data_IF_642247624089
#
_entry.id   IF_642247624089
#
_cell.length_a   1.000
_cell.length_b   1.000
_cell.length_c   1.000
_cell.angle_alpha   90.00
_cell.angle_beta   90.00
_cell.angle_gamma   90.00
#
_symmetry.space_group_name_H-M   'P 1'
#
loop_
_entity.id
_entity.type
_entity.pdbx_description
1 polymer ?
#
# COMPACT_ATOMS: atom_id res chain seq x y z
N UNK A 1 -50.48 8.16 68.26
CA UNK A 1 -50.83 8.60 67.28
C UNK A 1 -48.89 7.72 66.53
N UNK A 2 -48.06 8.11 67.05
CA UNK A 2 -46.43 7.76 66.77
C UNK A 2 -45.88 6.05 67.05
N UNK A 3 -46.46 5.48 67.61
CA UNK A 3 -46.50 4.23 67.48
C UNK A 3 -46.84 3.08 66.50
N UNK A 4 -48.13 3.22 65.95
CA UNK A 4 -48.81 2.47 64.22
C UNK A 4 -47.98 2.77 63.19
N UNK A 5 -47.06 4.14 62.96
CA UNK A 5 -46.23 3.88 61.78
C UNK A 5 -45.20 3.52 61.69
N UNK A 6 -44.66 3.21 62.91
CA UNK A 6 -43.48 2.29 62.76
C UNK A 6 -43.82 0.77 62.42
N UNK A 7 -44.76 0.60 62.94
CA UNK A 7 -45.13 -0.66 62.56
C UNK A 7 -45.50 -1.51 61.30
N UNK A 8 -45.82 -0.43 60.97
CA UNK A 8 -46.56 -0.61 58.97
C UNK A 8 -45.31 -0.18 58.43
N UNK A 9 -44.34 0.82 58.87
CA UNK A 9 -43.12 0.96 57.84
C UNK A 9 -42.17 0.08 57.46
N UNK A 10 -41.95 -0.95 58.89
CA UNK A 10 -41.03 -2.37 59.12
C UNK A 10 -41.66 -3.05 58.49
N UNK A 11 -42.85 -3.53 58.92
CA UNK A 11 -43.68 -4.63 58.01
C UNK A 11 -43.59 -4.75 56.69
N UNK A 12 -43.63 -3.16 55.61
CA UNK A 12 -43.73 -3.05 54.05
C UNK A 12 -42.54 -3.26 53.98
N UNK A 13 -41.46 -2.66 54.67
CA UNK A 13 -39.52 -3.05 53.98
C UNK A 13 -39.15 -4.85 54.06
N UNK A 14 -39.95 -5.15 55.42
CA UNK A 14 -39.72 -6.36 55.19
C UNK A 14 -40.43 -7.27 53.94
N UNK A 15 -41.47 -6.76 53.72
CA UNK A 15 -42.12 -7.75 52.46
C UNK A 15 -41.96 -7.14 51.23
N UNK A 16 -41.32 -5.93 50.60
CA UNK A 16 -40.28 -5.54 49.92
C UNK A 16 -39.08 -6.30 49.86
N UNK A 17 -38.56 -6.33 51.05
CA UNK A 17 -36.84 -7.42 51.01
C UNK A 17 -37.24 -9.06 50.74
N UNK A 18 -38.68 -9.69 51.20
CA UNK A 18 -38.46 -10.40 50.81
C UNK A 18 -39.61 -10.91 49.24
N UNK A 19 -39.83 -9.99 49.07
CA UNK A 19 -39.99 -9.97 47.17
C UNK A 19 -38.78 -9.85 46.48
N UNK A 20 -37.87 -8.58 46.58
CA UNK A 20 -36.71 -8.43 46.14
C UNK A 20 -36.16 -9.28 46.07
N UNK A 21 -35.72 -10.74 47.28
CA UNK A 21 -34.58 -11.38 47.53
C UNK A 21 -35.30 -12.50 47.11
N UNK A 22 -36.42 -12.65 47.01
CA UNK A 22 -37.01 -13.97 46.50
C UNK A 22 -36.59 -15.09 45.62
N UNK A 23 -36.09 -16.09 45.38
CA UNK A 23 -35.71 -17.05 44.54
C UNK A 23 -35.64 -16.76 42.82
N UNK A 24 -37.24 -16.64 42.80
CA UNK A 24 -37.76 -16.19 41.39
C UNK A 24 -37.29 -15.34 40.99
N UNK A 25 -37.38 -13.84 41.78
CA UNK A 25 -36.39 -12.94 41.59
C UNK A 25 -35.27 -11.99 41.29
N UNK A 26 -34.37 -12.98 42.11
CA UNK A 26 -33.36 -13.43 41.71
C UNK A 26 -32.92 -14.16 39.98
N UNK A 27 -33.05 -14.85 40.20
CA UNK A 27 -33.94 -15.62 38.69
C UNK A 27 -33.98 -14.47 37.47
N UNK A 28 -34.84 -14.25 37.90
CA UNK A 28 -35.36 -12.82 36.85
C UNK A 28 -34.52 -11.98 36.39
N UNK A 29 -33.40 -11.57 37.36
CA UNK A 29 -32.09 -10.13 37.71
C UNK A 29 -30.86 -11.21 36.91
N UNK A 30 -31.35 -12.43 37.32
CA UNK A 30 -29.92 -13.06 36.30
C UNK A 30 -30.05 -13.67 35.12
N UNK A 31 -31.08 -13.36 34.39
CA UNK A 31 -31.81 -13.87 32.83
C UNK A 31 -32.26 -12.59 32.30
N UNK A 32 -32.21 -11.30 33.05
CA UNK A 32 -32.64 -10.12 32.47
C UNK A 32 -30.69 -9.72 32.22
N UNK A 33 -29.85 -9.89 33.04
CA UNK A 33 -28.75 -10.05 33.28
C UNK A 33 -27.83 -10.33 31.92
N UNK A 34 -28.35 -11.85 31.80
CA UNK A 34 -27.77 -12.56 30.48
C UNK A 34 -28.08 -12.04 29.57
N UNK A 35 -29.05 -11.66 29.27
CA UNK A 35 -30.05 -10.24 28.16
C UNK A 35 -29.38 -9.40 27.60
N UNK A 36 -28.96 -8.29 28.48
CA UNK A 36 -27.85 -7.47 28.54
C UNK A 36 -26.34 -8.06 28.17
N UNK A 37 -26.02 -8.83 28.62
CA UNK A 37 -24.32 -9.17 28.29
C UNK A 37 -24.78 -9.75 26.86
N UNK A 38 -25.74 -10.53 26.43
CA UNK A 38 -25.58 -11.16 25.15
C UNK A 38 -25.57 -9.88 23.99
N UNK A 39 -26.89 -8.98 24.27
CA UNK A 39 -27.09 -7.64 23.34
C UNK A 39 -25.96 -6.78 22.91
N UNK A 40 -24.64 -6.72 24.67
CA UNK A 40 -23.42 -6.13 24.38
C UNK A 40 -22.72 -6.60 23.68
N UNK A 41 -22.71 -8.40 23.49
CA UNK A 41 -22.22 -9.13 23.03
C UNK A 41 -22.20 -8.67 21.38
N UNK A 42 -23.24 -9.30 21.19
CA UNK A 42 -24.14 -8.78 19.78
C UNK A 42 -23.52 -7.08 18.82
N UNK A 43 -23.82 -6.28 20.04
CA UNK A 43 -23.26 -4.90 19.45
C UNK A 43 -21.97 -4.96 19.43
N UNK A 44 -21.15 -5.37 19.89
CA UNK A 44 -19.90 -5.26 19.66
C UNK A 44 -19.21 -6.10 18.46
N UNK A 45 -19.53 -7.26 18.57
CA UNK A 45 -19.36 -7.75 17.19
C UNK A 45 -20.58 -7.44 15.63
N UNK A 46 -21.76 -6.53 16.25
CA UNK A 46 -21.75 -5.95 15.12
C UNK A 46 -20.71 -4.72 14.86
N UNK A 47 -20.34 -4.09 15.76
CA UNK A 47 -19.21 -2.73 15.67
C UNK A 47 -17.85 -3.30 14.76
N UNK A 48 -17.34 -4.23 15.57
CA UNK A 48 -16.49 -4.88 15.30
C UNK A 48 -16.59 -5.45 13.55
N UNK A 49 -17.77 -5.58 13.48
CA UNK A 49 -18.01 -6.57 11.62
C UNK A 49 -17.65 -4.90 10.71
N UNK A 50 -18.85 -3.52 11.60
CA UNK A 50 -18.41 -2.52 10.61
C UNK A 50 -17.16 -1.75 11.36
N UNK A 51 -15.73 -2.29 11.27
CA UNK A 51 -14.78 -2.12 12.14
C UNK A 51 -13.98 -2.67 11.32
N UNK A 52 -13.56 -4.18 10.12
CA UNK A 52 -13.23 -4.97 10.00
C UNK A 52 -13.08 -5.02 8.37
N UNK A 53 -12.57 -4.19 7.78
CA UNK A 53 -12.56 -4.52 6.06
C UNK A 53 -12.23 -5.77 5.88
N UNK A 54 -11.68 -6.85 6.56
CA UNK A 54 -11.22 -8.07 6.23
C UNK A 54 -12.40 -9.25 6.72
N UNK A 55 -13.65 -8.68 7.32
CA UNK A 55 -15.17 -9.43 6.84
C UNK A 55 -15.73 -9.79 5.93
N UNK A 56 -15.40 -8.46 5.48
CA UNK A 56 -16.33 -8.50 4.26
C UNK A 56 -15.55 -9.50 2.89
N UNK A 57 -13.90 -9.88 3.33
CA UNK A 57 -13.01 -10.32 2.40
C UNK A 57 -13.23 -12.20 3.16
N UNK A 58 -13.58 -12.23 3.93
CA UNK A 58 -14.17 -13.71 4.86
C UNK A 58 -16.21 -14.28 4.15
N UNK A 59 -16.44 -12.93 3.86
CA UNK A 59 -17.86 -12.93 4.06
C UNK A 59 -17.98 -13.21 2.53
N UNK A 60 -17.17 -12.57 1.38
CA UNK A 60 -17.51 -13.13 0.54
C UNK A 60 -16.92 -14.10 0.02
N UNK A 61 -16.22 -14.61 0.50
CA UNK A 61 -15.48 -16.38 -0.06
C UNK A 61 -16.57 -16.98 0.58
N UNK A 62 -17.17 -16.78 2.05
CA UNK A 62 -18.22 -17.76 2.42
C UNK A 62 -19.65 -17.88 1.34
N UNK A 63 -19.97 -17.04 0.52
CA UNK A 63 -20.99 -16.45 -0.02
C UNK A 63 -20.73 -17.50 -1.50
N UNK A 64 -19.78 -17.38 -1.82
CA UNK A 64 -19.13 -18.01 -3.30
C UNK A 64 -19.27 -19.56 -3.49
N UNK A 65 -18.91 -20.10 -1.37
CA UNK A 65 -19.01 -21.53 -1.45
C UNK A 65 -20.54 -22.22 -1.84
N UNK A 66 -21.18 -21.26 -2.06
CA UNK A 66 -22.55 -21.89 -1.81
C UNK A 66 -23.22 -21.98 -3.22
N UNK A 67 -22.24 -21.62 -3.76
CA UNK A 67 -23.23 -21.38 -5.53
C UNK A 67 -22.91 -23.11 -6.26
N UNK A 68 -24.72 -23.61 -6.03
CA UNK A 68 -25.30 -24.54 -6.92
C UNK A 68 -24.18 -25.26 -7.83
N UNK A 69 -24.21 -26.26 -7.93
CA UNK A 69 -23.73 -26.92 -9.33
C UNK A 69 -24.48 -27.21 -10.16
N UNK A 70 -25.08 -26.03 -10.72
CA UNK A 70 -25.89 -26.41 -12.67
C UNK A 70 -24.35 -26.90 -13.47
N UNK A 71 -24.04 -27.47 -13.86
CA UNK A 71 -23.56 -28.72 -15.17
C UNK A 71 -24.04 -27.95 -16.27
N UNK A 72 -23.99 -26.74 -16.52
CA UNK A 72 -24.29 -26.50 -18.33
C UNK A 72 -22.76 -25.24 -18.87
N UNK A 73 -22.06 -25.94 -19.89
CA UNK A 73 -21.11 -24.94 -20.66
C UNK A 73 -20.66 -23.69 -20.15
N UNK A 74 -20.67 -23.14 -18.78
CA UNK A 74 -19.82 -22.23 -18.46
C UNK A 74 -18.62 -22.07 -18.50
N UNK A 75 -18.23 -20.76 -18.62
CA UNK A 75 -16.89 -20.26 -18.74
C UNK A 75 -16.30 -20.97 -17.16
N UNK A 76 -15.03 -21.38 -17.45
CA UNK A 76 -14.04 -21.63 -16.03
C UNK A 76 -13.92 -20.73 -15.28
N UNK A 77 -14.13 -19.13 -15.45
CA UNK A 77 -13.39 -17.97 -14.95
C UNK A 77 -15.14 -17.89 -14.37
N UNK A 78 -15.31 -16.90 -13.13
CA UNK A 78 -16.75 -16.64 -12.91
C UNK A 78 -16.48 -14.97 -12.93
N UNK A 79 -15.74 -14.67 -12.08
CA UNK A 79 -15.32 -13.10 -11.70
C UNK A 79 -15.36 -12.22 -12.92
N UNK A 80 -14.21 -12.90 -13.84
CA UNK A 80 -13.80 -12.34 -15.12
C UNK A 80 -14.85 -12.20 -16.30
N UNK A 81 -15.95 -13.20 -16.46
CA UNK A 81 -16.64 -13.19 -17.27
C UNK A 81 -18.31 -12.16 -16.95
N UNK A 82 -18.69 -12.25 -15.48
CA UNK A 82 -18.98 -11.02 -15.08
C UNK A 82 -18.86 -9.80 -15.25
N UNK A 83 -17.38 -9.08 -15.08
CA UNK A 83 -17.29 -8.36 -16.10
C UNK A 83 -17.20 -7.86 -17.66
N UNK A 84 -16.95 -9.17 -18.13
CA UNK A 84 -17.26 -9.19 -19.50
C UNK A 84 -18.77 -8.36 -19.83
N UNK A 85 -19.87 -8.88 -18.94
CA UNK A 85 -20.93 -8.45 -18.80
C UNK A 85 -20.99 -7.15 -18.57
N UNK A 86 -20.74 -7.03 -17.50
CA UNK A 86 -20.76 -5.32 -16.92
C UNK A 86 -20.39 -4.21 -17.76
N UNK A 87 -19.27 -4.79 -18.75
CA UNK A 87 -18.44 -3.48 -19.43
C UNK A 87 -19.80 -2.80 -20.66
N UNK A 88 -20.08 -3.33 -20.83
CA UNK A 88 -21.28 -3.04 -21.55
C UNK A 88 -22.45 -1.79 -21.68
N UNK A 89 -22.47 -2.10 -20.01
CA UNK A 89 -23.44 -0.65 -19.37
C UNK A 89 -22.52 0.08 -18.79
N UNK A 90 -20.79 0.27 -18.49
CA UNK A 90 -20.51 1.54 -17.99
C UNK A 90 -20.69 2.64 -18.45
N UNK A 91 -21.35 3.89 -17.39
CA UNK A 91 -21.44 5.08 -17.82
C UNK A 91 -20.01 5.42 -18.24
N UNK A 92 -19.78 7.16 -19.32
CA UNK A 92 -17.92 7.40 -19.01
C UNK A 92 -18.11 8.07 -17.64
N UNK A 93 -16.88 7.77 -17.38
CA UNK A 93 -16.20 9.02 -16.26
C UNK A 93 -16.08 9.79 -17.14
N UNK A 94 -16.00 11.32 -15.74
CA UNK A 94 -14.97 12.53 -16.34
C UNK A 94 -14.37 12.74 -15.42
N UNK A 95 -13.08 12.62 -16.02
CA UNK A 95 -12.12 13.14 -15.51
C UNK A 95 -11.16 14.81 -15.05
N UNK A 96 -10.63 15.15 -14.14
CA UNK A 96 -10.25 15.79 -14.27
C UNK A 96 -8.74 16.73 -15.00
N UNK A 97 -8.95 17.31 -15.71
CA UNK A 97 -8.55 17.99 -16.36
C UNK A 97 -6.97 18.94 -16.14
N UNK A 98 -7.54 20.10 -15.57
CA UNK A 98 -6.72 21.47 -14.88
C UNK A 98 -6.08 20.75 -13.78
N UNK A 99 -5.03 20.09 -13.03
CA UNK A 99 -4.52 20.00 -12.05
C UNK A 99 -2.84 20.03 -11.76
N UNK A 100 -2.16 20.58 -11.22
CA UNK A 100 -0.57 19.82 -11.08
C UNK A 100 -0.34 18.95 -9.84
N UNK A 101 0.44 18.80 -10.23
CA UNK A 101 1.68 17.60 -9.03
C UNK A 101 1.33 18.36 -7.40
N UNK A 102 1.69 19.78 -7.67
CA UNK A 102 1.95 20.50 -6.11
C UNK A 102 -0.02 20.27 -5.53
N UNK A 103 -0.63 20.50 -6.22
CA UNK A 103 -1.67 20.41 -5.84
C UNK A 103 -2.56 19.02 -5.52
N UNK A 104 -2.51 17.92 -6.31
CA UNK A 104 -2.56 16.90 -5.80
C UNK A 104 -1.46 16.54 -4.34
N UNK A 105 -0.89 17.18 -4.41
CA UNK A 105 -0.03 16.28 -2.94
C UNK A 105 -0.62 17.17 -2.22
N UNK A 106 -0.53 18.88 -2.39
CA UNK A 106 -1.80 19.01 -0.75
C UNK A 106 -3.21 19.10 -0.83
N UNK A 107 -3.81 18.86 -1.66
CA UNK A 107 -5.16 18.19 -1.59
C UNK A 107 -5.09 16.31 -1.28
N UNK A 108 -4.52 15.77 -1.40
CA UNK A 108 -4.19 14.48 -0.58
C UNK A 108 -3.95 14.15 0.90
N UNK A 109 -3.31 15.20 1.21
CA UNK A 109 -2.73 15.37 2.85
C UNK A 109 -3.84 15.89 3.14
N UNK A 110 -4.59 16.64 2.71
CA UNK A 110 -5.52 18.21 3.01
C UNK A 110 -7.01 16.38 3.36
N UNK A 111 -7.04 15.93 2.46
CA UNK A 111 -7.89 14.89 2.40
C UNK A 111 -8.16 14.00 3.27
N UNK A 112 -6.83 13.56 3.35
CA UNK A 112 -6.54 12.06 4.36
C UNK A 112 -6.54 12.84 5.97
N UNK A 113 -6.08 14.32 6.02
CA UNK A 113 -6.16 14.88 7.64
C UNK A 113 -7.58 14.78 7.68
N UNK A 114 -8.45 15.55 6.63
CA UNK A 114 -10.12 16.19 7.27
C UNK A 114 -10.94 15.02 7.65
N UNK A 115 -11.10 14.46 6.23
CA UNK A 115 -11.33 12.87 6.06
C UNK A 115 -11.37 11.77 6.78
N UNK A 116 -10.08 11.28 6.73
CA UNK A 116 -9.77 9.72 6.89
C UNK A 116 -9.17 10.01 8.61
N UNK A 117 -8.68 11.06 8.71
CA UNK A 117 -8.05 11.61 10.69
C UNK A 117 -6.61 11.10 10.13
N UNK A 118 -5.84 11.05 9.09
CA UNK A 118 -4.68 10.61 9.01
C UNK A 118 -3.82 11.66 8.36
N UNK A 119 -2.51 11.89 9.23
CA UNK A 119 -1.83 12.90 8.98
C UNK A 119 -0.33 12.43 8.61
N UNK A 120 -0.12 12.85 7.78
CA UNK A 120 1.59 13.21 6.95
C UNK A 120 1.77 14.08 6.90
N UNK A 121 3.49 14.40 6.89
CA UNK A 121 4.07 15.72 6.77
C UNK A 121 4.06 15.36 4.90
N UNK A 122 4.19 16.74 4.69
CA UNK A 122 3.89 17.20 3.38
C UNK A 122 5.18 16.45 2.43
N UNK A 123 6.42 16.54 3.43
CA UNK A 123 7.69 15.94 1.98
C UNK A 123 7.36 14.08 2.32
N UNK A 124 6.39 13.99 3.23
CA UNK A 124 5.81 12.18 2.82
C UNK A 124 5.24 12.12 1.64
N UNK A 125 4.31 12.75 1.65
CA UNK A 125 3.38 12.78 0.53
C UNK A 125 3.66 13.38 -0.88
N UNK A 126 5.25 14.30 -0.87
CA UNK A 126 5.80 14.66 -2.14
C UNK A 126 6.65 13.44 -2.62
N UNK A 127 7.53 12.73 -1.92
CA UNK A 127 8.10 11.69 -1.67
C UNK A 127 7.19 9.99 -2.29
N UNK A 128 5.91 10.22 -1.95
CA UNK A 128 5.03 9.13 -2.00
C UNK A 128 4.22 9.06 -3.25
N UNK A 129 4.07 10.75 -4.27
CA UNK A 129 4.06 11.09 -5.25
C UNK A 129 5.01 11.12 -6.48
N UNK A 130 5.94 11.10 -5.72
CA UNK A 130 7.40 11.17 -6.78
C UNK A 130 7.85 10.07 -6.95
N UNK A 131 7.13 8.97 -6.28
CA UNK A 131 8.02 7.61 -6.14
C UNK A 131 6.70 6.76 -6.48
N UNK A 132 5.71 6.75 -6.84
CA UNK A 132 4.50 6.26 -7.92
C UNK A 132 5.18 6.94 -9.67
N UNK A 133 5.34 7.97 -9.84
CA UNK A 133 6.17 8.24 -10.85
C UNK A 133 6.81 7.45 -11.29
N UNK A 134 8.22 7.42 -10.87
CA UNK A 134 8.77 6.39 -11.12
C UNK A 134 8.88 4.98 -11.14
N UNK A 135 8.27 4.32 -10.79
CA UNK A 135 7.88 2.76 -10.48
C UNK A 135 6.20 2.31 -10.35
N UNK A 136 5.97 1.80 -11.16
CA UNK A 136 4.68 0.99 -10.31
C UNK A 136 4.67 -0.04 -9.21
N UNK A 137 6.00 0.33 -8.86
CA UNK A 137 6.21 -0.67 -7.37
C UNK A 137 6.59 0.11 -6.80
N UNK A 138 5.94 0.62 -5.39
CA UNK A 138 6.24 0.88 -3.86
C UNK A 138 6.29 0.69 -2.61
N UNK A 139 7.55 0.48 -1.63
CA UNK A 139 7.69 -0.04 -0.64
C UNK A 139 7.37 0.89 0.45
N UNK A 140 6.40 0.88 1.00
CA UNK A 140 6.37 2.03 2.61
C UNK A 140 6.33 0.95 3.54
N UNK A 141 7.90 1.29 4.14
CA UNK A 141 8.78 0.72 5.49
C UNK A 141 8.62 1.63 6.31
N UNK A 142 8.91 0.86 7.76
CA UNK A 142 9.20 1.50 8.93
C UNK A 142 8.64 0.53 9.96
N UNK A 143 8.70 1.32 11.56
CA UNK A 143 8.01 0.18 12.50
C UNK A 143 6.63 0.36 12.20
N UNK A 144 5.53 -0.58 13.44
CA UNK A 144 4.28 -0.59 12.62
C UNK A 144 3.66 0.32 13.40
N UNK A 145 2.34 0.22 12.42
CA UNK A 145 1.35 1.50 13.34
C UNK A 145 1.65 3.15 12.71
N UNK A 146 2.97 3.03 12.00
CA UNK A 146 3.18 4.40 11.23
C UNK A 146 2.31 5.07 10.13
N UNK A 147 0.89 4.03 9.71
CA UNK A 147 0.44 4.74 8.95
C UNK A 147 0.17 3.85 7.71
N UNK A 148 1.32 3.29 7.37
CA UNK A 148 1.73 2.98 6.19
C UNK A 148 0.50 2.32 5.07
N UNK A 149 -0.29 1.61 5.54
CA UNK A 149 -1.30 0.64 5.11
C UNK A 149 -2.64 1.65 4.69
N UNK A 150 -2.54 2.51 5.67
CA UNK A 150 -3.17 3.62 5.99
C UNK A 150 -3.09 4.59 5.00
N UNK A 151 -1.77 4.75 4.48
CA UNK A 151 -1.72 6.05 3.27
C UNK A 151 -1.86 5.47 1.81
N UNK A 152 -1.60 4.06 1.85
CA UNK A 152 -2.12 3.64 0.08
C UNK A 152 -3.21 3.29 0.37
N UNK A 153 -4.06 2.90 1.21
CA UNK A 153 -5.36 2.96 1.25
C UNK A 153 -6.15 4.29 0.91
N UNK A 154 -5.91 5.31 1.74
CA UNK A 154 -6.35 6.27 1.76
C UNK A 154 -5.88 7.44 -0.17
N UNK A 155 -4.75 7.35 -0.22
CA UNK A 155 -4.74 7.27 -1.61
C UNK A 155 -5.57 6.52 -2.48
N UNK A 156 -5.66 5.55 -2.79
CA UNK A 156 -6.84 5.15 -3.44
C UNK A 156 -8.11 5.63 -3.36
N UNK A 157 -8.67 5.86 -2.16
CA UNK A 157 -10.10 6.57 -1.84
C UNK A 157 -9.93 7.86 -1.99
N UNK A 158 -9.21 8.55 -2.02
CA UNK A 158 -8.22 9.95 -2.77
C UNK A 158 -9.06 9.90 -4.36
N UNK A 159 -8.38 9.07 -4.70
CA UNK A 159 -8.45 8.98 -5.94
C UNK A 159 -10.11 8.59 -6.83
N UNK A 160 -10.88 8.06 -6.10
CA UNK A 160 -12.35 7.84 -6.21
C UNK A 160 -12.07 6.37 -6.62
N UNK A 161 -11.05 5.75 -6.59
CA UNK A 161 -11.27 4.16 -6.68
C UNK A 161 -10.38 3.91 -5.44
N UNK A 162 -11.26 2.89 -4.76
CA UNK A 162 -10.62 2.36 -3.44
C UNK A 162 -9.86 1.36 -3.58
N UNK A 163 -8.47 1.61 -3.23
CA UNK A 163 -7.26 0.56 -3.10
C UNK A 163 -7.78 -1.09 -2.53
N UNK A 164 -7.28 -1.82 -3.25
CA UNK A 164 -7.77 -3.09 -3.25
C UNK A 164 -6.31 -3.73 -2.41
N UNK A 165 -7.12 -4.30 -1.20
CA UNK A 165 -5.64 -4.47 0.18
C UNK A 165 -5.59 -6.25 -0.09
N UNK A 166 -4.53 -6.85 -0.36
CA UNK A 166 -4.25 -7.79 -0.21
C UNK A 166 -3.37 -8.35 1.17
N UNK A 167 -3.87 -8.81 1.90
CA UNK A 167 -3.05 -9.95 3.21
C UNK A 167 -1.96 -10.46 2.51
N UNK A 168 -0.66 -10.55 2.40
CA UNK A 168 0.37 -11.31 1.99
C UNK A 168 0.35 -12.33 2.99
N UNK A 169 0.55 -13.91 2.89
CA UNK A 169 0.34 -14.58 3.70
C UNK A 169 1.60 -15.66 4.05
N UNK A 170 2.33 -16.01 4.89
CA UNK A 170 3.78 -16.60 5.34
C UNK A 170 4.04 -18.10 4.07
N UNK A 171 3.18 -18.95 3.97
CA UNK A 171 3.41 -19.58 2.65
C UNK A 171 3.27 -19.29 1.49
N UNK A 172 3.23 -18.13 0.76
CA UNK A 172 2.95 -17.73 -0.25
C UNK A 172 4.90 -17.90 -0.78
N UNK A 173 4.80 -18.31 -2.12
CA UNK A 173 5.97 -18.67 -2.61
C UNK A 173 6.12 -18.70 -4.23
N UNK A 174 5.07 -18.74 -5.18
CA UNK A 174 4.66 -18.85 -6.30
C UNK A 174 3.81 -17.54 -6.57
N UNK A 175 3.44 -17.22 -8.24
CA UNK A 175 2.62 -16.64 -8.63
C UNK A 175 1.65 -16.76 -8.40
N UNK A 176 1.05 -18.09 -8.69
CA UNK A 176 -0.21 -18.35 -8.16
C UNK A 176 -1.38 -18.36 -7.03
N UNK A 177 0.01 -17.75 -5.94
CA UNK A 177 -0.75 -17.62 -4.47
C UNK A 177 -1.08 -15.94 -4.92
N UNK A 178 -1.08 -15.59 -6.10
CA UNK A 178 -1.34 -14.00 -6.35
C UNK A 178 -2.53 -14.04 -7.27
N UNK A 179 -2.60 -14.71 -8.34
CA UNK A 179 -3.38 -14.53 -9.64
C UNK A 179 -4.37 -16.13 -9.25
N UNK A 180 -4.08 -16.71 -8.79
CA UNK A 180 -5.28 -18.15 -8.81
C UNK A 180 -5.02 -19.03 -9.26
N UNK A 181 -5.06 -20.43 -9.34
CA UNK A 181 -4.92 -21.37 -9.89
C UNK A 181 -5.83 -22.12 -10.59
N UNK A 182 -6.14 -23.19 -12.02
CA UNK A 182 -6.86 -23.92 -12.43
C UNK A 182 -6.91 -25.12 -11.44
N UNK A 183 -8.24 -25.38 -10.63
CA UNK A 183 -8.55 -26.44 -9.97
C UNK A 183 -9.53 -27.64 -10.61
N UNK A 184 -8.94 -28.73 -11.45
CA UNK A 184 -8.89 -29.99 -11.86
C UNK A 184 -9.33 -31.11 -11.46
N UNK A 185 -10.44 -30.37 -9.76
CA UNK A 185 -11.21 -31.38 -9.73
C UNK A 185 -12.96 -30.84 -10.23
N UNK A 186 -13.06 -29.79 -9.81
CA UNK A 186 -13.99 -28.39 -10.26
C UNK A 186 -13.86 -27.89 -11.15
N UNK A 187 -13.12 -28.24 -12.19
CA UNK A 187 -12.86 -27.87 -13.25
C UNK A 187 -13.24 -25.78 -13.44
N UNK A 188 -12.90 -25.29 -12.45
CA UNK A 188 -13.25 -24.17 -12.29
C UNK A 188 -11.79 -23.28 -12.09
N UNK A 189 -11.42 -22.18 -12.10
CA UNK A 189 -10.17 -21.12 -12.10
C UNK A 189 -10.58 -20.51 -10.60
N UNK A 190 -9.54 -21.05 -10.02
CA UNK A 190 -9.61 -19.94 -8.35
C UNK A 190 -9.30 -18.44 -8.59
N UNK A 191 -10.32 -17.72 -8.93
CA UNK A 191 -9.82 -16.25 -9.45
C UNK A 191 -9.71 -15.46 -8.04
N UNK A 192 -8.33 -14.99 -8.12
CA UNK A 192 -8.49 -14.16 -6.55
C UNK A 192 -8.85 -12.31 -7.19
N UNK A 193 -8.79 -11.87 -6.46
CA UNK A 193 -9.54 -10.07 -6.42
C UNK A 193 -8.32 -9.32 -6.97
N UNK A 194 -6.86 -10.00 -7.19
CA UNK A 194 -5.78 -9.15 -7.97
C UNK A 194 -6.64 -9.77 -9.40
N UNK A 195 -6.17 -10.92 -9.45
CA UNK A 195 -6.60 -11.57 -10.70
C UNK A 195 -8.08 -10.35 -11.31
N UNK A 196 -8.75 -10.15 -10.77
CA UNK A 196 -10.27 -9.37 -10.33
C UNK A 196 -9.92 -8.01 -11.11
N UNK A 197 -9.12 -7.09 -10.19
CA UNK A 197 -8.90 -5.99 -10.26
C UNK A 197 -7.78 -5.43 -11.51
N UNK A 198 -6.71 -6.49 -12.12
CA UNK A 198 -6.01 -6.54 -13.16
C UNK A 198 -6.82 -6.36 -14.45
N UNK A 199 -7.93 -7.39 -14.40
CA UNK A 199 -8.70 -7.62 -15.29
C UNK A 199 -9.91 -6.40 -15.42
N UNK A 200 -10.08 -5.79 -14.66
CA UNK A 200 -11.33 -4.35 -14.39
C UNK A 200 -10.32 -3.19 -14.89
N UNK A 201 -9.15 -3.05 -14.58
CA UNK A 201 -7.98 -2.11 -15.22
C UNK A 201 -7.89 -2.18 -16.31
N UNK A 202 -7.70 -3.48 -17.10
CA UNK A 202 -7.45 -3.00 -18.43
C UNK A 202 -8.62 -2.74 -19.33
N UNK A 203 -9.59 -2.64 -18.53
CA UNK A 203 -10.87 -1.73 -19.65
C UNK A 203 -11.41 -0.29 -19.07
N UNK A 204 -10.42 0.18 -18.19
CA UNK A 204 -10.35 1.47 -17.64
C UNK A 204 -9.38 2.41 -17.71
N UNK A 205 -9.27 3.49 -17.45
CA UNK A 205 -8.27 4.70 -17.43
C UNK A 205 -8.28 5.21 -15.47
N UNK A 206 -8.65 4.73 -14.73
CA UNK A 206 -8.78 5.21 -13.65
C UNK A 206 -7.17 4.90 -13.19
N UNK A 207 -6.73 5.30 -11.76
CA UNK A 207 -5.43 4.69 -11.49
C UNK A 207 -5.94 3.56 -10.26
N UNK A 208 -5.41 2.33 -10.86
CA UNK A 208 -5.41 1.38 -9.88
C UNK A 208 -4.60 1.08 -9.04
N UNK A 209 -4.72 0.89 -7.18
CA UNK A 209 -3.77 0.23 -6.39
C UNK A 209 -4.24 -1.03 -5.70
N UNK A 210 -2.90 -1.36 -5.88
CA UNK A 210 -3.35 -2.98 -5.27
C UNK A 210 -1.98 -2.82 -3.95
N UNK A 211 -2.69 -3.14 -2.90
CA UNK A 211 -1.59 -3.25 -1.67
C UNK A 211 -1.56 -4.29 -1.80
N UNK A 212 0.06 -4.68 -1.26
CA UNK A 212 0.40 -6.05 -0.88
C UNK A 212 0.64 -5.48 0.90
N UNK A 213 -0.19 -6.05 1.81
CA UNK A 213 -0.07 -5.83 3.10
C UNK A 213 1.06 -6.48 3.62
N UNK A 214 2.25 -6.29 4.37
CA UNK A 214 2.55 -6.99 5.19
C UNK A 214 3.86 -7.88 4.04
N UNK A 215 3.90 -7.18 3.01
CA UNK A 215 4.85 -7.79 1.72
C UNK A 215 6.17 -8.72 2.32
N UNK A 216 6.90 -8.18 3.46
CA UNK A 216 7.82 -9.12 2.97
C UNK A 216 7.85 -10.15 4.46
N UNK A 217 6.48 -10.31 5.29
CA UNK A 217 5.94 -11.94 5.75
C UNK A 217 6.59 -12.63 4.92
N UNK A 218 6.03 -13.10 3.88
CA UNK A 218 7.19 -14.13 2.95
C UNK A 218 8.08 -13.23 1.91
N UNK A 219 8.25 -14.52 1.23
CA UNK A 219 9.69 -13.77 0.57
C UNK A 219 9.16 -13.30 -1.13
N UNK A 220 9.33 -12.00 -1.19
CA UNK A 220 8.80 -10.96 -2.31
C UNK A 220 9.29 -11.71 -3.41
N UNK A 221 10.95 -11.84 -3.36
CA UNK A 221 11.51 -12.20 -4.90
C UNK A 221 11.01 -13.84 -4.98
N UNK A 222 9.98 -14.35 -4.36
CA UNK A 222 9.44 -15.61 -5.06
C UNK A 222 7.98 -15.38 -5.64
N UNK A 223 7.27 -14.92 -4.50
CA UNK A 223 6.13 -14.64 -5.34
C UNK A 223 5.84 -14.01 -6.10
N UNK A 224 6.61 -12.53 -5.90
CA UNK A 224 6.20 -11.59 -7.06
C UNK A 224 7.17 -11.53 -7.88
N UNK A 225 8.12 -12.74 -8.45
CA UNK A 225 8.94 -12.17 -9.01
C UNK A 225 9.17 -11.89 -10.69
N UNK A 226 7.75 -12.69 -11.32
CA UNK A 226 7.27 -12.34 -12.41
C UNK A 226 6.75 -10.93 -12.58
N UNK A 227 5.79 -11.00 -11.52
CA UNK A 227 5.58 -8.95 -11.54
C UNK A 227 7.07 -8.44 -11.78
N UNK A 228 7.85 -8.51 -11.34
CA UNK A 228 9.14 -7.62 -11.24
C UNK A 228 9.53 -7.94 -12.68
N UNK A 229 9.93 -9.05 -13.23
CA UNK A 229 10.45 -9.12 -14.37
C UNK A 229 9.70 -8.58 -15.88
N UNK A 230 8.49 -9.08 -15.23
CA UNK A 230 7.30 -8.28 -16.82
C UNK A 230 7.42 -6.45 -16.64
N UNK A 231 7.40 -6.12 -14.88
CA UNK A 231 7.16 -4.37 -14.91
C UNK A 231 8.24 -3.93 -15.53
N UNK A 232 9.42 -4.98 -15.68
CA UNK A 232 11.02 -4.02 -16.30
C UNK A 232 11.09 -3.76 -17.98
N UNK A 233 9.99 -4.97 -18.55
CA UNK A 233 9.91 -4.77 -20.13
C UNK A 233 9.40 -3.20 -20.34
N UNK A 234 10.33 -2.81 -20.97
CA UNK A 234 10.21 -1.29 -22.11
C UNK A 234 8.72 -1.01 -22.62
N UNK A 235 8.49 -1.91 -23.32
CA UNK A 235 7.17 -1.90 -24.11
C UNK A 235 5.80 -2.17 -23.15
N UNK A 236 5.11 -1.64 -22.70
CA UNK A 236 3.94 -2.19 -21.53
C UNK A 236 2.90 -2.77 -22.45
N UNK A 237 2.46 -2.90 -23.94
CA UNK A 237 2.44 -3.85 -24.51
C UNK A 237 2.04 -5.14 -24.53
N UNK A 238 4.00 -5.31 -24.18
CA UNK A 238 4.17 -6.58 -24.43
C UNK A 238 4.50 -7.19 -23.01
N UNK A 239 3.67 -6.35 -21.85
CA UNK A 239 4.05 -6.95 -20.44
C UNK A 239 2.38 -7.85 -19.91
N UNK A 240 2.76 -9.50 -20.16
CA UNK A 240 1.58 -10.24 -19.97
C UNK A 240 2.04 -10.97 -18.55
N UNK A 241 0.78 -11.81 -17.91
CA UNK A 241 1.06 -13.17 -17.15
C UNK A 241 0.57 -13.87 -17.98
N UNK A 242 0.74 -15.15 -17.05
CA UNK A 242 -0.15 -16.81 -17.54
C UNK A 242 -1.01 -16.66 -16.89
N UNK A 243 -1.78 -17.02 -17.07
CA UNK A 243 -3.12 -17.43 -16.22
C UNK A 243 -3.09 -19.11 -16.17
N UNK A 244 -3.89 -19.55 -17.62
CA UNK A 244 -3.85 -20.91 -17.99
C UNK A 244 -3.29 -21.27 -19.11
N UNK A 245 -2.55 -22.54 -19.26
CA UNK A 245 -1.88 -23.09 -20.53
C UNK A 245 -2.30 -23.12 -21.61
N UNK A 246 -3.73 -23.84 -21.15
CA UNK A 246 -4.65 -23.33 -22.88
C UNK A 246 -5.83 -22.60 -22.77
N UNK A 247 -6.20 -22.59 -23.73
CA UNK A 247 -7.05 -21.40 -24.14
C UNK A 247 -8.76 -22.35 -24.51
N UNK A 248 -10.26 -21.73 -23.85
CA UNK A 248 -10.86 -22.62 -24.06
C UNK A 248 -12.15 -20.97 -24.69
N UNK A 249 -12.83 -21.58 -25.45
CA UNK A 249 -14.11 -20.49 -26.32
C UNK A 249 -14.83 -19.53 -25.21
N UNK A 250 -15.24 -20.83 -24.08
CA UNK A 250 -15.77 -20.07 -23.01
C UNK A 250 -14.72 -18.91 -22.29
N UNK A 251 -13.84 -18.78 -22.27
CA UNK A 251 -12.83 -17.70 -21.75
C UNK A 251 -12.82 -16.27 -22.12
N UNK A 252 -12.58 -15.77 -21.12
CA UNK A 252 -13.30 -14.24 -20.90
C UNK A 252 -12.49 -13.21 -21.57
N UNK A 253 -12.69 -12.88 -22.64
CA UNK A 253 -12.26 -12.06 -23.76
C UNK A 253 -11.30 -11.14 -23.83
N UNK A 254 -10.52 -10.76 -22.92
CA UNK A 254 -9.30 -10.48 -22.27
C UNK A 254 -8.36 -11.04 -21.71
N UNK A 255 -8.42 -12.26 -21.84
CA UNK A 255 -7.43 -13.14 -21.78
C UNK A 255 -7.01 -13.26 -23.15
N UNK A 256 -5.62 -13.12 -23.44
CA UNK A 256 -5.04 -13.61 -24.75
C UNK A 256 -4.63 -14.98 -24.63
N UNK A 257 -4.69 -15.81 -25.72
CA UNK A 257 -4.37 -16.88 -25.27
C UNK A 257 -3.75 -17.04 -24.12
N UNK A 258 -4.92 -17.36 -22.94
CA UNK A 258 -4.36 -17.82 -21.55
C UNK A 258 -3.50 -17.05 -20.80
N UNK A 259 -3.35 -15.55 -21.16
CA UNK A 259 -2.97 -14.69 -20.62
C UNK A 259 -3.46 -13.54 -20.46
N UNK A 260 -3.11 -12.72 -19.26
CA UNK A 260 -3.88 -11.49 -18.99
C UNK A 260 -2.46 -10.33 -19.38
N UNK A 261 -3.22 -9.39 -19.61
CA UNK A 261 -2.24 -8.30 -19.78
C UNK A 261 -1.56 -7.38 -18.18
N UNK A 262 -1.18 -7.10 -17.81
CA UNK A 262 -0.71 -6.68 -16.55
C UNK A 262 -0.96 -4.94 -17.68
N UNK A 263 -2.08 -4.11 -16.65
CA UNK A 263 -2.51 -2.91 -16.34
C UNK A 263 -1.27 -1.63 -16.59
N UNK A 264 -1.36 -1.04 -17.44
CA UNK A 264 -0.21 0.14 -16.96
C UNK A 264 -0.87 1.24 -16.21
N UNK A 265 -1.95 1.43 -15.63
CA UNK A 265 -3.27 1.47 -15.18
C UNK A 265 -2.27 1.67 -13.71
N UNK A 266 -1.98 0.45 -13.34
CA UNK A 266 -2.31 -0.69 -12.46
C UNK A 266 -0.57 -0.21 -11.19
N UNK A 267 -0.71 -0.03 -9.95
CA UNK A 267 0.56 0.11 -9.28
C UNK A 267 0.09 -0.40 -8.09
N UNK A 268 1.33 -0.51 -7.29
CA UNK A 268 1.72 -2.25 -6.64
C UNK A 268 1.92 -1.05 -5.27
N UNK A 269 1.66 -0.80 -4.32
CA UNK A 269 2.34 -0.22 -3.03
C UNK A 269 2.54 -1.54 -2.19
N UNK A 270 3.51 -1.63 -1.56
CA UNK A 270 4.20 -3.07 -0.85
C UNK A 270 4.37 -2.09 0.74
N UNK A 271 3.14 -2.33 1.97
CA UNK A 271 3.67 -2.44 3.11
C UNK A 271 4.78 -3.51 3.42
N UNK A 272 6.03 -3.19 4.28
CA UNK A 272 6.53 -3.67 4.78
C UNK A 272 7.34 -2.97 6.79
N UNK A 273 7.14 -4.09 7.02
CA UNK A 273 7.82 -3.68 8.59
C UNK A 273 9.40 -4.32 8.87
N UNK A 274 9.86 -3.51 9.40
CA UNK A 274 11.00 -3.79 9.84
C UNK A 274 11.20 -4.30 10.89
N UNK A 275 10.90 -5.54 11.30
CA UNK A 275 10.96 -6.40 12.66
C UNK A 275 12.12 -7.88 12.57
N UNK A 276 11.96 -8.27 13.53
CA UNK A 276 12.73 -9.42 13.21
C UNK A 276 11.87 -10.80 12.69
N UNK A 277 10.49 -10.53 12.40
CA UNK A 277 9.76 -11.73 11.92
C UNK A 277 9.24 -11.79 11.27
N UNK A 278 9.87 -10.91 10.34
CA UNK A 278 9.88 -11.00 8.48
C UNK A 278 10.86 -11.22 8.07
N UNK A 279 10.78 -11.29 6.49
CA UNK A 279 12.03 -11.49 5.39
C UNK A 279 12.68 -10.19 4.87
N UNK A 280 14.00 -10.06 5.04
CA UNK A 280 14.76 -8.91 4.72
C UNK A 280 14.15 -9.21 3.13
N UNK A 281 14.20 -7.63 2.60
CA UNK A 281 13.90 -7.73 1.16
C UNK A 281 15.07 -7.69 0.42
N UNK A 282 14.93 -8.31 -1.00
CA UNK A 282 16.29 -8.57 -1.60
C UNK A 282 16.78 -7.60 -2.39
N UNK A 283 17.90 -7.39 -2.49
CA UNK A 283 18.45 -5.96 -3.48
C UNK A 283 17.80 -6.12 -5.12
N UNK A 284 17.25 -7.07 -5.65
CA UNK A 284 16.24 -6.91 -6.77
C UNK A 284 14.90 -6.55 -6.59
N UNK A 285 14.59 -6.69 -5.77
CA UNK A 285 13.51 -5.99 -5.54
C UNK A 285 13.52 -4.91 -5.26
N UNK A 286 14.42 -4.16 -4.52
CA UNK A 286 14.85 -2.66 -3.84
C UNK A 286 14.91 -2.23 -5.10
N UNK A 287 15.91 -2.49 -6.38
CA UNK A 287 16.23 -2.18 -7.13
C UNK A 287 15.41 -1.51 -8.45
N UNK A 288 13.95 -2.12 -8.39
CA UNK A 288 12.75 -2.10 -9.16
C UNK A 288 11.82 -1.38 -8.72
N UNK A 289 11.70 -0.87 -7.28
CA UNK A 289 10.74 -0.47 -6.44
C UNK A 289 11.24 0.80 -6.12
N UNK A 290 10.30 2.14 -6.23
CA UNK A 290 11.04 2.71 -5.11
C UNK A 290 10.34 2.60 -3.36
N UNK A 291 10.87 3.93 -2.63
CA UNK A 291 10.78 3.30 -0.95
C UNK A 291 10.54 4.32 -0.65
N UNK A 292 9.65 4.39 0.31
CA UNK A 292 9.14 5.62 1.49
C UNK A 292 9.65 4.49 2.58
N UNK A 293 10.45 5.66 3.63
CA UNK A 293 10.75 5.32 4.78
C UNK A 293 9.27 6.19 5.84
N UNK A 294 8.79 5.23 6.35
CA UNK A 294 7.97 6.28 7.35
C UNK A 294 7.91 6.13 8.97
N UNK A 295 9.22 6.49 9.30
CA UNK A 295 9.36 5.90 11.03
C UNK A 295 8.68 7.04 11.79
N UNK A 296 7.79 8.19 11.62
CA UNK A 296 7.58 8.91 12.52
C UNK A 296 6.11 9.02 11.92
N UNK A 297 5.19 9.17 13.15
CA UNK A 297 3.95 9.87 13.00
C UNK A 297 4.05 11.46 12.90
N UNK A 298 3.27 11.98 11.97
CA UNK A 298 2.81 13.71 11.67
C UNK A 298 2.27 14.13 13.13
N UNK A 299 2.76 15.18 13.23
CA UNK A 299 1.53 16.04 14.07
C UNK A 299 -0.25 16.22 13.65
N UNK A 300 -0.98 16.02 14.28
CA UNK A 300 -1.84 16.68 13.96
C UNK A 300 -2.05 18.21 13.60
N UNK A 301 -2.87 18.23 12.53
CA UNK A 301 -2.67 19.70 11.78
C UNK A 301 -4.58 20.25 11.44
N UNK A 302 -4.74 21.50 11.05
CA UNK A 302 -6.00 22.29 10.75
C UNK A 302 -5.70 21.78 8.90
N UNK A 303 -6.75 20.92 8.43
CA UNK A 303 -7.04 20.80 7.11
C UNK A 303 -8.03 21.41 6.64
N UNK A 304 -8.40 21.66 5.94
CA UNK A 304 -9.35 22.40 4.82
C UNK A 304 -10.31 21.03 4.55
N UNK A 305 -11.28 21.05 4.04
CA UNK A 305 -12.22 20.29 3.33
C UNK A 305 -11.78 20.42 1.73
N UNK A 306 -11.49 18.72 1.54
CA UNK A 306 -11.04 18.66 0.13
C UNK A 306 -11.87 17.74 -0.71
N UNK A 307 -12.26 17.47 -1.94
CA UNK A 307 -13.25 16.44 -2.41
C UNK A 307 -11.79 15.52 -2.98
N UNK A 308 -12.52 14.49 -3.74
CA UNK A 308 -12.09 13.56 -3.85
C UNK A 308 -11.67 13.97 -5.46
N UNK A 309 -10.53 13.65 -6.32
CA UNK A 309 -10.16 14.16 -7.13
C UNK A 309 -10.31 12.39 -8.41
N UNK A 310 -10.77 12.42 -9.36
CA UNK A 310 -10.77 11.36 -10.14
C UNK A 310 -9.63 11.80 -11.47
N UNK A 311 -8.70 11.04 -11.64
CA UNK A 311 -7.40 11.64 -12.63
C UNK A 311 -7.68 10.43 -13.42
N UNK A 312 -7.35 10.27 -14.61
CA UNK A 312 -6.98 9.43 -15.59
C UNK A 312 -5.35 8.62 -15.06
N UNK A 313 -5.12 7.57 -15.36
CA UNK A 313 -3.54 7.02 -15.36
C UNK A 313 -2.73 7.63 -16.36
N UNK A 314 -3.43 8.59 -17.68
CA UNK A 314 -2.94 8.66 -18.99
C UNK A 314 -2.27 10.34 -18.54
N UNK A 315 -3.63 11.01 -17.52
CA UNK A 315 -3.03 12.42 -17.45
C UNK A 315 -2.14 12.45 -16.19
N UNK A 316 -2.42 11.36 -14.98
CA UNK A 316 -0.93 10.92 -14.41
C UNK A 316 0.30 11.04 -15.12
N UNK A 317 0.73 10.54 -16.05
CA UNK A 317 1.28 10.21 -16.63
C UNK A 317 2.17 11.36 -17.37
N UNK A 318 0.86 12.15 -17.96
CA UNK A 318 1.38 13.47 -18.41
C UNK A 318 1.95 14.58 -17.85
N UNK A 319 1.81 14.18 -16.50
CA UNK A 319 1.80 15.37 -15.06
C UNK A 319 3.52 14.89 -15.24
N UNK A 320 3.92 14.11 -15.03
CA UNK A 320 4.57 13.34 -15.14
C UNK A 320 5.69 13.70 -15.80
N UNK A 321 5.62 13.76 -17.26
CA UNK A 321 6.34 13.92 -18.63
C UNK A 321 6.55 15.57 -18.28
N UNK A 322 5.38 16.38 -18.01
CA UNK A 322 5.78 17.48 -18.49
C UNK A 322 6.28 18.15 -17.01
N UNK A 323 6.49 16.98 -15.88
CA UNK A 323 7.45 17.57 -14.91
C UNK A 323 8.97 17.22 -15.25
N UNK A 324 9.31 16.18 -16.11
CA UNK A 324 11.05 16.23 -16.77
C UNK A 324 11.28 17.20 -17.64
N UNK A 325 10.02 17.95 -18.40
CA UNK A 325 10.17 18.61 -19.42
C UNK A 325 10.90 19.95 -18.62
N UNK A 326 9.93 20.52 -18.10
CA UNK A 326 10.26 21.68 -17.46
C UNK A 326 11.20 21.71 -16.15
N UNK A 327 11.39 20.72 -15.58
CA UNK A 327 12.70 20.69 -13.96
C UNK A 327 13.60 19.81 -13.77
N UNK A 328 14.35 19.85 -15.59
CA UNK A 328 15.73 18.70 -15.54
C UNK A 328 16.32 19.03 -14.41
N UNK A 329 17.20 18.31 -14.08
CA UNK A 329 18.48 18.02 -12.95
C UNK A 329 19.38 18.96 -13.50
N UNK A 330 19.75 20.05 -12.77
CA UNK A 330 20.85 20.96 -12.82
C UNK A 330 22.29 20.61 -12.95
N UNK A 331 22.79 20.61 -14.03
CA UNK A 331 24.36 20.70 -14.45
C UNK A 331 25.51 20.35 -13.30
N UNK A 332 25.29 20.99 -12.22
CA UNK A 332 25.80 20.93 -10.85
C UNK A 332 25.44 19.87 -10.25
N UNK A 333 24.53 19.22 -10.25
CA UNK A 333 23.95 18.51 -9.58
C UNK A 333 24.42 16.95 -10.23
N UNK A 334 24.14 16.92 -11.55
CA UNK A 334 24.55 16.14 -12.23
C UNK A 334 25.81 15.77 -12.30
N UNK A 335 27.06 16.63 -12.30
CA UNK A 335 28.50 16.76 -12.04
C UNK A 335 29.04 16.02 -10.54
N UNK A 336 28.05 16.62 -9.90
CA UNK A 336 28.42 15.89 -8.78
C UNK A 336 27.89 14.50 -8.33
N UNK A 337 26.80 14.02 -8.71
CA UNK A 337 26.46 12.41 -8.91
C UNK A 337 27.49 11.42 -9.77
N UNK A 338 28.41 12.16 -10.58
CA UNK A 338 29.16 11.18 -11.39
C UNK A 338 30.23 11.15 -10.24
N UNK A 339 30.87 12.53 -9.86
CA UNK A 339 31.55 12.54 -8.89
C UNK A 339 31.41 11.89 -7.86
N UNK A 340 30.20 11.39 -7.11
CA UNK A 340 29.97 10.64 -6.02
C UNK A 340 30.12 9.08 -6.51
N UNK A 341 29.85 8.74 -7.57
CA UNK A 341 29.88 7.61 -8.25
C UNK A 341 31.03 7.00 -8.14
N UNK A 342 31.66 7.78 -8.70
CA UNK A 342 33.67 7.53 -8.96
C UNK A 342 34.41 7.17 -7.31
N UNK A 343 33.65 8.41 -6.23
CA UNK A 343 34.21 7.44 -5.24
C UNK A 343 33.61 6.67 -4.45
N UNK A 344 32.03 6.43 -4.52
CA UNK A 344 31.68 5.50 -4.11
C UNK A 344 32.26 3.69 -4.99
N UNK A 345 32.48 3.67 -6.08
CA UNK A 345 33.14 2.63 -6.94
C UNK A 345 34.92 2.47 -6.42
N UNK A 346 35.24 3.19 -6.38
CA UNK A 346 36.33 3.45 -5.94
C UNK A 346 36.51 2.97 -4.45
N UNK A 347 36.31 3.78 -3.53
CA UNK A 347 36.10 3.12 -2.15
C UNK A 347 35.26 2.13 -1.55
N UNK A 348 33.98 1.84 -2.12
CA UNK A 348 33.15 1.00 -1.50
C UNK A 348 32.94 -0.54 -2.55
N UNK A 349 33.46 -0.04 -3.85
CA UNK A 349 33.04 -1.48 -4.87
C UNK A 349 31.57 -1.14 -5.37
N UNK A 350 31.28 -0.13 -5.11
CA UNK A 350 29.27 0.26 -5.60
C UNK A 350 29.44 1.30 -5.93
N UNK A 351 28.50 0.82 -7.77
CA UNK A 351 27.89 1.98 -8.56
C UNK A 351 26.81 1.92 -8.40
N UNK A 352 25.95 3.16 -9.22
CA UNK A 352 24.43 3.54 -9.75
C UNK A 352 24.74 3.41 -10.69
N UNK A 353 24.37 2.08 -11.31
CA UNK A 353 23.91 1.94 -12.72
C UNK A 353 23.07 2.52 -13.73
N UNK A 354 22.35 2.23 -14.90
CA UNK A 354 21.89 3.30 -16.29
C UNK A 354 20.13 3.05 -15.25
N UNK A 355 20.10 2.49 -14.40
CA UNK A 355 18.94 2.01 -13.88
C UNK A 355 18.55 3.15 -12.97
N UNK A 356 19.73 3.24 -12.28
CA UNK A 356 18.94 4.19 -10.81
C UNK A 356 19.14 5.49 -11.51
N UNK A 357 20.70 6.00 -12.44
CA UNK A 357 20.05 7.28 -13.15
C UNK A 357 18.93 7.38 -13.96
N UNK A 358 18.55 6.46 -14.73
CA UNK A 358 17.10 7.10 -15.04
C UNK A 358 15.90 7.19 -14.00
N UNK A 359 15.87 6.39 -12.94
CA UNK A 359 15.20 6.41 -11.90
C UNK A 359 15.42 8.38 -10.91
N UNK A 360 16.65 8.54 -11.30
CA UNK A 360 16.81 9.64 -10.44
C UNK A 360 16.45 10.99 -11.63
N UNK A 361 16.47 10.57 -12.67
CA UNK A 361 15.97 11.90 -13.73
C UNK A 361 14.79 11.59 -14.01
N UNK A 362 13.78 10.74 -13.38
CA UNK A 362 12.69 10.98 -13.32
C UNK A 362 11.89 11.18 -11.83
N UNK A 363 12.25 10.90 -10.60
CA UNK A 363 12.11 11.29 -9.44
C UNK A 363 11.99 12.85 -9.05
N UNK A 364 13.75 13.30 -9.37
CA UNK A 364 14.06 14.49 -9.07
C UNK A 364 12.93 15.94 -9.57
N UNK A 365 12.81 15.80 -10.89
CA UNK A 365 11.51 16.48 -11.75
C UNK A 365 10.14 16.67 -11.16
N UNK A 366 9.89 15.85 -10.70
CA UNK A 366 8.53 15.01 -10.61
C UNK A 366 8.49 15.93 -9.14
N UNK A 367 9.71 15.41 -8.03
CA UNK A 367 9.87 16.04 -6.74
C UNK A 367 9.61 17.65 -6.92
N UNK A 368 10.07 18.02 -7.69
CA UNK A 368 10.17 19.89 -7.76
C UNK A 368 8.61 20.62 -8.01
N UNK A 369 8.35 19.22 -8.86
CA UNK A 369 6.65 19.76 -9.47
C UNK A 369 5.68 19.60 -8.18
N UNK A 370 6.05 19.05 -7.53
CA UNK A 370 5.34 18.71 -6.19
C UNK A 370 5.37 19.73 -5.23
N UNK A 371 6.63 20.50 -5.22
CA UNK A 371 6.39 21.56 -4.58
C UNK A 371 7.63 21.66 -3.86
N UNK A 372 8.91 20.72 -3.90
CA UNK A 372 9.54 20.50 -3.24
C UNK A 372 11.32 20.84 -4.09
N UNK A 373 12.93 20.54 -3.40
CA UNK A 373 13.62 21.65 -3.95
C UNK A 373 14.86 20.21 -4.44
N UNK A 374 15.59 20.17 -4.95
CA UNK A 374 16.39 19.78 -6.28
C UNK A 374 17.43 19.21 -5.21
N UNK A 375 17.76 19.27 -3.77
CA UNK A 375 18.95 18.89 -2.88
C UNK A 375 17.91 17.57 -2.03
N UNK A 376 16.72 18.31 -1.64
CA UNK A 376 15.93 17.19 -0.66
C UNK A 376 15.57 15.77 -1.47
N UNK A 377 15.17 16.20 -3.09
CA UNK A 377 15.16 15.01 -3.72
C UNK A 377 16.41 14.48 -3.82
N UNK A 378 17.64 14.65 -4.29
CA UNK A 378 18.54 14.08 -4.45
C UNK A 378 19.49 13.42 -2.47
N UNK A 379 19.17 14.34 -1.62
CA UNK A 379 19.39 13.40 -0.27
C UNK A 379 17.98 11.90 -0.26
N UNK A 380 16.91 12.34 -0.66
CA UNK A 380 15.81 10.87 -0.54
C UNK A 380 16.29 9.82 -1.34
N UNK A 381 16.35 9.75 -2.52
CA UNK A 381 16.79 9.02 -3.62
C UNK A 381 17.96 8.50 -3.32
N UNK A 382 19.16 9.34 -3.17
CA UNK A 382 20.36 8.63 -3.05
C UNK A 382 20.52 7.98 -1.36
N UNK A 383 20.10 8.11 -0.56
CA UNK A 383 20.07 7.34 0.46
C UNK A 383 19.50 6.15 0.30
N UNK A 384 18.31 6.47 -0.36
CA UNK A 384 17.79 5.12 -0.31
C UNK A 384 18.00 3.81 -1.67
N UNK A 385 18.59 4.59 -2.61
CA UNK A 385 19.05 3.65 -4.21
C UNK A 385 20.49 3.34 -3.90
N UNK A 386 21.32 4.31 -2.97
CA UNK A 386 22.75 4.43 -3.55
C UNK A 386 23.45 3.82 -2.48
N UNK A 387 22.77 4.71 -1.22
CA UNK A 387 23.49 4.67 0.22
C UNK A 387 23.49 3.34 0.83
N UNK A 388 22.35 2.67 0.53
CA UNK A 388 21.51 1.32 1.25
C UNK A 388 22.78 0.31 0.74
N UNK A 389 22.87 0.39 -0.08
CA UNK A 389 23.47 -0.60 -1.20
C UNK A 389 24.93 -0.78 -0.37
N UNK A 390 25.40 -0.04 0.28
CA UNK A 390 26.58 -0.12 1.76
C UNK A 390 26.21 -1.01 2.91
N UNK A 391 24.94 -1.07 3.11
CA UNK A 391 24.68 -2.32 4.05
C UNK A 391 24.82 -3.27 3.84
N UNK A 392 25.08 -4.24 2.88
CA UNK A 392 26.04 -5.43 2.21
C UNK A 392 27.41 -5.61 2.69
N UNK A 393 27.69 -4.59 2.37
CA UNK A 393 29.09 -4.23 2.89
C UNK A 393 30.29 -4.67 4.38
N UNK A 394 31.33 -5.14 4.04
CA UNK A 394 31.97 -5.78 5.56
C UNK A 394 31.68 -4.74 6.60
N UNK A 395 31.49 -4.78 7.79
CA UNK A 395 30.64 -4.22 8.71
C UNK A 395 31.90 -3.08 9.77
N UNK A 396 33.28 -4.00 9.69
CA UNK A 396 34.66 -2.94 10.21
C UNK A 396 34.62 -2.01 8.96
N UNK A 397 34.91 -2.62 7.76
CA UNK A 397 35.75 -1.73 6.91
C UNK A 397 34.61 -0.67 6.43
N UNK A 398 33.17 -0.77 6.75
CA UNK A 398 32.33 0.57 6.68
C UNK A 398 32.40 1.33 7.60
N UNK A 399 32.76 0.56 9.11
CA UNK A 399 33.11 1.90 10.19
C UNK A 399 33.83 2.64 10.16
N UNK A 400 35.11 2.35 9.84
CA UNK A 400 36.54 2.90 8.97
C UNK A 400 36.36 3.74 7.94
N UNK A 401 35.23 4.01 7.24
CA UNK A 401 35.33 4.42 5.77
C UNK A 401 34.02 5.52 6.03
N UNK A 402 33.35 5.30 7.18
CA UNK A 402 31.97 5.99 6.97
C UNK A 402 32.07 7.71 7.53
N UNK A 403 33.16 7.70 8.16
CA UNK A 403 32.94 9.56 8.39
C UNK A 403 34.10 10.30 7.13
N UNK A 404 35.00 9.92 6.54
CA UNK A 404 35.43 9.54 5.15
C UNK A 404 34.11 10.42 4.06
N UNK A 405 33.27 9.10 3.89
CA UNK A 405 31.75 9.15 2.89
C UNK A 405 31.06 10.30 3.47
N UNK A 406 30.89 10.74 4.86
CA UNK A 406 30.04 12.08 5.23
C UNK A 406 30.56 12.93 5.01
N UNK A 407 31.97 13.31 5.35
CA UNK A 407 32.97 14.35 4.75
C UNK A 407 32.93 14.47 3.47
N UNK A 408 33.03 13.14 2.52
CA UNK A 408 32.86 13.95 0.77
C UNK A 408 31.93 14.07 0.44
N UNK A 409 30.42 13.76 1.20
CA UNK A 409 28.82 14.09 1.03
C UNK A 409 29.18 15.67 1.13
N UNK A 410 29.72 16.25 2.52
CA UNK A 410 29.54 17.41 2.84
C UNK A 410 30.18 18.56 1.24
N UNK A 411 31.60 17.86 1.44
CA UNK A 411 32.05 19.13 -0.06
C UNK A 411 31.40 18.79 -1.33
N UNK A 412 30.50 18.12 -1.32
CA UNK A 412 30.13 17.97 -2.63
C UNK A 412 28.94 18.49 -3.02
N UNK A 413 27.95 18.69 -1.58
CA UNK A 413 26.54 18.97 -1.59
C UNK A 413 26.39 20.06 -0.62
N UNK A 414 27.77 20.24 0.57
CA UNK A 414 27.58 21.39 1.23
C UNK A 414 26.94 20.68 2.57
N UNK A 415 27.84 21.70 3.48
CA UNK A 415 27.50 20.93 4.92
C UNK A 415 25.95 20.55 5.04
N UNK A 416 25.83 20.05 6.21
CA UNK A 416 24.21 19.49 6.67
C UNK A 416 23.11 19.76 5.80
N UNK A 417 23.63 19.64 3.80
CA UNK A 417 22.47 19.50 3.27
C UNK A 417 22.12 18.12 2.51
N UNK A 418 22.61 17.04 3.57
CA UNK A 418 22.94 15.61 3.05
C UNK A 418 22.12 14.89 4.36
N UNK A 419 20.74 15.52 5.05
CA UNK A 419 20.38 15.15 6.02
C UNK A 419 20.46 13.22 6.70
N UNK A 420 19.32 13.45 5.62
CA UNK A 420 18.92 11.58 5.04
C UNK A 420 19.97 10.50 4.80
N UNK A 421 21.40 11.13 4.08
CA UNK A 421 22.25 10.15 3.54
C UNK A 421 23.31 9.51 4.80
N UNK A 422 23.54 10.98 5.15
CA UNK A 422 23.88 10.51 6.64
C UNK A 422 23.70 9.72 7.75
N UNK A 423 22.54 10.46 7.79
CA UNK A 423 21.21 9.35 8.79
C UNK A 423 21.60 7.38 8.64
N UNK A 424 21.74 7.45 7.48
CA UNK A 424 21.37 5.91 6.99
C UNK A 424 22.68 5.53 7.08
N UNK A 425 24.07 6.06 6.70
CA UNK A 425 25.31 6.18 7.08
C UNK A 425 25.86 5.89 8.75
N UNK A 426 25.34 6.84 9.43
CA UNK A 426 25.19 6.56 10.83
C UNK A 426 24.57 5.55 11.20
N UNK A 427 23.38 5.00 11.03
CA UNK A 427 22.43 3.96 11.16
C UNK A 427 23.32 2.70 10.75
N UNK A 428 24.42 2.23 9.71
CA UNK A 428 24.66 1.44 9.43
C UNK A 428 26.28 1.26 10.39
N UNK A 429 26.81 2.42 10.54
CA UNK A 429 27.95 2.24 11.78
C UNK A 429 27.68 2.06 12.80
N UNK A 430 26.10 2.13 13.53
CA UNK A 430 25.85 1.58 14.70
C UNK A 430 25.66 0.23 14.60
N UNK A 431 25.31 -0.49 13.63
CA UNK A 431 24.70 -1.83 13.39
C UNK A 431 26.35 -2.75 13.18
N UNK A 432 27.03 -1.81 12.69
CA UNK A 432 28.67 -2.65 12.66
C UNK A 432 29.89 -2.45 13.87
#
# INVERSE_FOLDING_TARGET
MLKLFDFTTVALTNKISNVLFSKEAILAYIFLLIGIIAAIVIFVMINENKRNPGAEYQAFNRKNTSITLSNESGSRFCMLSEIDEGIKEAAPIKYADEITLEQICHDFRNYAAKELKLYYEIEDIRKFVAGLSVSKLLILQGMSGTGKTSLAHAWGDYLNNPSTVIPVQPMWKERTDLIGYYNEFTKRFNETMLLRKMYEANYSKNIYVTVLDEMNIARVEYYFAEFLSVLELPNPEERYLDVVSDKWESDPKGLVDGKIKLPKNMWFIGTANNDDSTFSISDKVYDRAMVLDLDKRSERFFAPKTEKLRISAEKFEELTENAIRENSISQRNLNRLLALDEYLKEHFHVTFGNRIMKQIQIYIPVYISCGGDELSALDDILSKKVIRKLETQNPIYLKSSAQGLKNYLDELFGKDMMPLCKERIQKMERNA
#
